data_IF_479130745237
#
_entry.id   IF_479130745237
#
_cell.length_a   1.000
_cell.length_b   1.000
_cell.length_c   1.000
_cell.angle_alpha   90.00
_cell.angle_beta   90.00
_cell.angle_gamma   90.00
#
_symmetry.space_group_name_H-M   'P 1'
#
loop_
_entity.id
_entity.type
_entity.pdbx_description
1 polymer ?
#
# COMPACT_ATOMS: atom_id res chain seq x y z
N UNK A 1 29.74 13.67 -18.21
CA UNK A 1 28.36 12.45 -18.27
C UNK A 1 27.64 11.92 -16.97
N UNK A 2 28.68 12.02 -15.91
CA UNK A 2 27.90 11.24 -14.85
C UNK A 2 26.88 12.31 -13.44
N UNK A 3 27.18 13.66 -14.13
CA UNK A 3 26.34 14.59 -13.34
C UNK A 3 25.20 15.39 -14.01
N UNK A 4 24.94 15.61 -15.37
CA UNK A 4 22.88 15.71 -15.69
C UNK A 4 22.48 14.63 -15.22
N UNK A 5 22.82 13.13 -14.98
CA UNK A 5 22.34 12.09 -14.29
C UNK A 5 21.44 12.54 -12.95
N UNK A 6 22.45 12.96 -12.54
CA UNK A 6 22.16 13.12 -10.56
C UNK A 6 21.12 14.29 -10.83
N UNK A 7 21.39 15.63 -11.69
CA UNK A 7 20.39 16.48 -11.29
C UNK A 7 19.16 16.10 -11.94
N UNK A 8 19.04 15.49 -12.94
CA UNK A 8 17.77 14.75 -13.37
C UNK A 8 16.28 13.68 -12.10
N UNK A 9 17.76 13.14 -11.95
CA UNK A 9 17.01 12.06 -10.44
C UNK A 9 16.87 13.16 -9.48
N UNK A 10 17.45 14.28 -9.12
CA UNK A 10 16.93 14.95 -8.21
C UNK A 10 15.86 15.83 -8.32
N UNK A 11 15.88 16.22 -9.79
CA UNK A 11 14.27 17.15 -10.07
C UNK A 11 13.33 16.56 -10.37
N UNK A 12 13.24 14.89 -10.49
CA UNK A 12 12.38 13.93 -10.40
C UNK A 12 11.67 13.90 -8.38
N UNK A 13 12.84 13.52 -8.12
CA UNK A 13 12.16 13.18 -6.28
C UNK A 13 11.24 14.36 -5.90
N UNK A 14 12.01 15.85 -6.17
CA UNK A 14 11.56 17.16 -6.12
C UNK A 14 10.05 17.09 -6.54
N UNK A 15 9.92 17.16 -7.78
CA UNK A 15 8.24 16.91 -8.32
C UNK A 15 7.73 15.36 -7.34
N UNK A 16 8.26 14.79 -7.10
CA UNK A 16 7.24 13.28 -6.17
C UNK A 16 7.70 13.89 -5.33
N UNK A 17 7.67 14.61 -4.59
CA UNK A 17 7.44 15.67 -3.41
C UNK A 17 6.31 16.27 -3.10
N UNK A 18 6.72 17.61 -4.29
CA UNK A 18 5.39 18.67 -4.86
C UNK A 18 4.13 17.62 -5.09
N UNK A 19 4.31 16.52 -5.46
CA UNK A 19 2.66 15.92 -6.16
C UNK A 19 2.27 15.69 -4.77
N UNK A 20 2.77 14.43 -4.09
CA UNK A 20 2.58 14.17 -2.46
C UNK A 20 1.98 15.22 -1.65
N UNK A 21 2.71 16.36 -1.17
CA UNK A 21 2.25 17.20 -0.36
C UNK A 21 1.00 18.15 -0.83
N UNK A 22 0.72 18.21 -2.21
CA UNK A 22 -0.63 18.82 -3.08
C UNK A 22 -1.59 17.71 -2.74
N UNK A 23 -1.38 16.31 -3.00
CA UNK A 23 -2.38 15.30 -2.81
C UNK A 23 -2.78 15.58 -1.39
N UNK A 24 -2.08 15.71 -0.32
CA UNK A 24 -2.27 16.08 1.33
C UNK A 24 -3.43 17.19 1.55
N UNK A 25 -3.03 18.44 0.56
CA UNK A 25 -4.18 19.33 0.87
C UNK A 25 -5.13 19.27 0.12
N UNK A 26 -5.37 18.13 -0.67
CA UNK A 26 -7.12 17.67 -1.01
C UNK A 26 -7.81 17.29 -0.22
N UNK A 27 -9.02 17.67 -0.31
CA UNK A 27 -10.04 16.72 0.36
C UNK A 27 -10.18 15.72 -0.01
N UNK A 28 -11.68 15.04 0.15
CA UNK A 28 -11.84 13.78 0.16
C UNK A 28 -12.47 14.32 -1.36
N UNK A 29 -13.28 14.95 -1.30
CA UNK A 29 -13.73 15.32 -2.95
C UNK A 29 -12.59 15.60 -3.89
N UNK A 30 -11.72 15.86 -3.62
CA UNK A 30 -10.57 16.72 -4.96
C UNK A 30 -9.81 15.11 -5.22
N UNK A 31 -9.26 14.02 -3.76
CA UNK A 31 -9.41 12.67 -4.72
C UNK A 31 -10.01 12.30 -4.97
N UNK A 32 -11.45 12.22 -5.12
CA UNK A 32 -12.60 11.38 -5.46
C UNK A 32 -12.63 11.93 -7.17
N UNK A 33 -12.75 13.07 -7.58
CA UNK A 33 -12.15 13.60 -9.00
C UNK A 33 -11.29 13.66 -9.40
N UNK A 34 -10.01 13.11 -8.83
CA UNK A 34 -9.04 12.80 -10.03
C UNK A 34 -8.96 10.97 -10.40
N UNK A 35 -9.71 10.00 -9.12
CA UNK A 35 -10.01 9.03 -9.09
C UNK A 35 -10.83 8.81 -10.45
N UNK A 36 -11.96 9.23 -10.41
CA UNK A 36 -13.06 9.60 -11.30
C UNK A 36 -12.24 9.69 -13.17
N UNK A 37 -11.24 10.66 -13.36
CA UNK A 37 -10.13 10.97 -14.55
C UNK A 37 -9.60 9.89 -14.87
N UNK A 38 -9.47 8.17 -14.28
CA UNK A 38 -8.80 7.12 -13.85
C UNK A 38 -9.59 6.51 -15.75
N UNK A 39 -9.28 6.00 -16.43
CA UNK A 39 -9.80 5.60 -17.92
C UNK A 39 -9.20 4.39 -17.59
N UNK A 40 -8.55 3.38 -17.27
CA UNK A 40 -7.21 2.56 -17.44
C UNK A 40 -7.45 1.49 -16.16
N UNK A 41 -7.46 0.63 -16.43
CA UNK A 41 -7.85 -0.89 -15.83
C UNK A 41 -6.44 -0.71 -14.77
N UNK A 42 -5.39 -0.43 -14.80
CA UNK A 42 -4.10 -0.36 -14.04
C UNK A 42 -4.33 0.30 -13.19
N UNK A 43 -5.04 1.91 -14.04
CA UNK A 43 -4.96 3.05 -12.95
C UNK A 43 -6.04 2.50 -11.48
N UNK A 44 -6.95 2.06 -11.69
CA UNK A 44 -7.94 1.77 -10.87
C UNK A 44 -7.30 0.66 -10.01
N UNK A 45 -6.37 -0.30 -10.46
CA UNK A 45 -5.68 -1.31 -9.69
C UNK A 45 -5.00 -1.17 -8.62
N UNK A 46 -3.95 0.24 -9.22
CA UNK A 46 -3.05 1.10 -8.55
C UNK A 46 -3.57 1.93 -7.61
N UNK A 47 -5.04 2.27 -7.98
CA UNK A 47 -5.72 3.20 -6.93
C UNK A 47 -5.87 2.10 -5.65
N UNK A 48 -6.40 1.24 -6.29
CA UNK A 48 -7.07 0.04 -5.20
C UNK A 48 -6.50 -0.39 -4.40
N UNK A 49 -4.84 -1.01 -4.69
CA UNK A 49 -4.07 -1.28 -3.92
C UNK A 49 -3.20 0.02 -3.33
N UNK A 50 -3.42 1.25 -3.49
CA UNK A 50 -2.66 2.09 -2.54
C UNK A 50 -3.57 2.29 -1.07
N UNK A 51 -4.78 2.46 -1.73
CA UNK A 51 -6.15 2.53 -0.58
C UNK A 51 -6.09 1.33 0.37
N UNK A 52 -5.80 0.04 0.02
CA UNK A 52 -5.74 -0.96 0.38
C UNK A 52 -4.63 -1.07 1.75
N UNK A 53 -3.31 -0.97 1.00
CA UNK A 53 -2.00 -0.93 1.89
C UNK A 53 -2.46 0.29 3.04
N UNK A 54 -2.89 1.43 2.47
CA UNK A 54 -3.18 2.45 4.15
C UNK A 54 -3.89 1.83 5.10
N UNK A 55 -5.32 1.52 4.47
CA UNK A 55 -6.42 0.51 5.45
C UNK A 55 -6.12 -0.47 6.21
N UNK A 56 -4.99 -1.09 5.52
CA UNK A 56 -4.05 -2.54 6.13
C UNK A 56 -3.45 -2.09 7.64
N UNK A 57 -2.68 -0.70 7.10
CA UNK A 57 -1.80 0.25 7.87
C UNK A 57 -2.17 0.45 8.91
N UNK A 58 -3.70 1.41 8.84
CA UNK A 58 -5.03 1.74 9.70
C UNK A 58 -5.22 0.59 10.76
N UNK A 59 -5.67 -0.35 10.79
CA UNK A 59 -5.85 -1.57 11.12
C UNK A 59 -5.04 -2.38 11.84
N UNK A 60 -3.46 -2.16 11.53
CA UNK A 60 -2.72 -2.58 12.29
C UNK A 60 -2.34 -1.46 13.58
N UNK A 61 -2.55 -0.03 13.16
CA UNK A 61 -2.21 0.50 14.24
C UNK A 61 -3.31 0.82 15.21
N UNK A 62 -4.66 0.32 15.04
CA UNK A 62 -5.83 0.54 15.85
C UNK A 62 -5.04 -1.03 16.92
N UNK A 63 -5.28 -2.19 16.40
CA UNK A 63 -4.94 -3.40 17.12
C UNK A 63 -4.04 -3.25 17.76
N UNK A 64 -2.87 -2.78 17.61
CA UNK A 64 -1.75 -2.25 18.16
C UNK A 64 -1.78 -1.03 19.28
N UNK A 65 -2.48 -0.29 19.06
CA UNK A 65 -2.87 1.06 19.59
C UNK A 65 -3.07 0.40 21.71
N UNK A 66 -3.25 -0.60 22.06
CA UNK A 66 -3.59 -1.28 23.38
C UNK A 66 -3.21 -2.46 23.51
N UNK A 67 -1.94 -2.49 22.75
CA UNK A 67 -0.80 -3.77 22.76
C UNK A 67 0.65 -3.65 23.49
N UNK A 68 0.74 -3.48 24.98
CA UNK A 68 1.57 -3.48 25.68
C UNK A 68 2.89 -4.41 25.03
N UNK A 69 2.67 -5.74 24.83
CA UNK A 69 3.48 -6.50 24.02
C UNK A 69 4.29 -6.69 22.90
N UNK A 70 3.20 -6.10 22.28
CA UNK A 70 3.30 -6.72 20.82
C UNK A 70 3.52 -4.95 19.59
N UNK A 71 4.20 -5.02 18.88
CA UNK A 71 5.06 -3.85 18.36
C UNK A 71 4.80 -4.35 16.29
N UNK A 72 4.59 -3.29 15.74
CA UNK A 72 4.86 -3.52 14.28
C UNK A 72 6.29 -4.16 13.91
N UNK A 73 5.96 -4.94 13.07
CA UNK A 73 6.83 -5.40 12.57
C UNK A 73 7.21 -5.50 11.06
N UNK A 74 7.36 -4.66 10.46
CA UNK A 74 7.64 -4.37 8.94
C UNK A 74 6.81 -5.26 8.06
N UNK A 75 7.05 -5.52 6.36
CA UNK A 75 6.03 -5.68 6.24
C UNK A 75 6.26 -6.60 5.23
N UNK A 76 5.19 -7.70 4.61
CA UNK A 76 5.12 -8.43 3.27
C UNK A 76 4.61 -8.45 2.18
N UNK A 77 5.18 -9.09 1.17
CA UNK A 77 4.66 -8.43 0.20
C UNK A 77 3.84 -9.72 -0.45
N UNK A 78 2.72 -9.37 -1.15
CA UNK A 78 1.57 -10.21 -1.54
C UNK A 78 0.62 -10.08 -2.46
N UNK A 79 0.74 -10.49 -3.45
CA UNK A 79 -0.80 -10.61 -4.62
C UNK A 79 -1.82 -10.78 -4.15
N UNK A 80 -2.78 -9.93 -4.29
CA UNK A 80 -4.33 -10.72 -4.26
C UNK A 80 -5.29 -10.57 -5.43
N UNK A 81 -5.55 -11.65 -5.57
CA UNK A 81 -6.40 -11.68 -7.34
C UNK A 81 -7.36 -10.79 -6.75
N UNK A 82 -8.03 -10.11 -7.24
CA UNK A 82 -9.16 -9.03 -7.12
C UNK A 82 -9.92 -9.23 -8.79
N UNK A 83 -11.00 -8.71 -8.86
CA UNK A 83 -11.97 -8.76 -10.15
C UNK A 83 -11.20 -7.87 -11.26
N UNK A 84 -10.40 -7.08 -10.92
CA UNK A 84 -9.75 -5.66 -11.70
C UNK A 84 -7.94 -6.34 -12.46
N UNK A 85 -7.60 -7.36 -11.48
CA UNK A 85 -6.30 -8.27 -11.71
C UNK A 85 -5.85 -8.25 -10.56
N UNK A 86 -4.38 -8.65 -10.35
CA UNK A 86 -3.55 -8.61 -9.39
C UNK A 86 -3.09 -7.96 -8.73
N UNK A 87 -3.55 -7.61 -7.32
CA UNK A 87 -3.40 -6.23 -6.41
C UNK A 87 -1.64 -6.45 -6.26
N UNK A 88 -0.38 -5.97 -6.64
CA UNK A 88 0.74 -6.17 -5.23
C UNK A 88 0.48 -5.31 -4.26
N UNK A 89 0.59 -5.67 -3.06
CA UNK A 89 -0.37 -5.35 -1.92
C UNK A 89 1.31 -5.72 -0.92
N UNK A 90 1.48 -4.91 0.50
CA UNK A 90 2.25 -4.49 1.50
C UNK A 90 1.69 -4.94 2.14
N UNK A 91 1.69 -6.17 3.08
CA UNK A 91 0.91 -6.26 3.93
C UNK A 91 1.19 -6.36 5.40
N UNK A 92 0.74 -5.20 6.26
CA UNK A 92 1.49 -5.39 7.17
C UNK A 92 1.62 -6.34 8.40
N UNK A 93 2.95 -6.33 9.22
CA UNK A 93 3.05 -7.34 10.26
C UNK A 93 3.60 -6.70 11.68
N UNK A 94 3.33 -7.75 12.82
CA UNK A 94 3.54 -7.65 13.61
C UNK A 94 4.75 -8.76 14.56
N UNK A 95 5.39 -8.18 15.43
CA UNK A 95 6.65 -8.91 16.32
C UNK A 95 5.54 -10.34 16.83
N UNK A 96 4.84 -10.48 16.91
CA UNK A 96 3.99 -11.94 17.10
C UNK A 96 3.17 -12.98 16.25
N UNK A 97 3.38 -12.10 14.60
CA UNK A 97 2.38 -12.92 13.85
C UNK A 97 1.03 -12.79 14.18
N UNK A 98 0.18 -12.53 14.94
CA UNK A 98 -0.94 -12.32 15.96
C UNK A 98 -1.80 -11.50 15.06
N UNK A 99 -0.97 -10.41 14.21
CA UNK A 99 -2.09 -9.36 13.20
C UNK A 99 -2.48 -10.11 11.72
N UNK A 100 -3.31 -10.24 11.39
CA UNK A 100 -3.97 -10.56 10.05
C UNK A 100 -5.06 -9.16 9.72
N UNK A 101 -4.79 -8.36 8.59
CA UNK A 101 -5.59 -7.61 8.13
C UNK A 101 -6.88 -8.69 7.55
N UNK A 102 -8.04 -7.78 7.98
CA UNK A 102 -9.12 -8.82 7.87
C UNK A 102 -9.66 -8.81 6.31
N UNK A 103 -8.97 -7.96 4.88
CA UNK A 103 -8.81 -8.48 3.54
C UNK A 103 -8.24 -9.62 3.48
N UNK A 104 -6.95 -9.87 4.22
CA UNK A 104 -6.65 -10.98 4.22
C UNK A 104 -6.94 -12.20 4.39
N UNK A 105 -8.32 -12.54 5.29
CA UNK A 105 -9.01 -13.51 6.12
C UNK A 105 -9.74 -14.08 5.04
N UNK A 106 -10.44 -13.23 4.40
CA UNK A 106 -11.43 -14.15 3.13
C UNK A 106 -10.93 -14.92 2.69
N UNK A 107 -9.94 -14.74 2.09
CA UNK A 107 -8.89 -15.46 0.98
C UNK A 107 -8.50 -17.15 2.14
N UNK A 108 -9.21 -17.18 3.07
CA UNK A 108 -8.81 -18.46 3.53
C UNK A 108 -7.63 -19.21 4.14
N UNK A 109 -6.16 -18.22 3.77
CA UNK A 109 -4.77 -18.49 4.07
C UNK A 109 -4.45 -17.79 5.06
N UNK A 110 -3.87 -18.64 6.09
CA UNK A 110 -3.13 -18.15 7.00
C UNK A 110 -1.81 -17.56 6.27
N UNK A 111 -1.26 -16.71 7.44
CA UNK A 111 -0.14 -15.90 7.38
C UNK A 111 1.23 -17.36 7.26
N UNK A 112 0.84 -17.90 5.98
CA UNK A 112 2.10 -18.77 5.70
C UNK A 112 3.53 -17.92 5.00
N UNK A 113 4.50 -18.09 5.56
CA UNK A 113 5.76 -18.41 5.48
C UNK A 113 6.49 -17.86 4.29
N UNK A 114 7.54 -17.06 3.75
CA UNK A 114 7.72 -16.24 3.17
C UNK A 114 8.10 -16.87 1.44
N UNK A 115 7.57 -18.28 1.49
CA UNK A 115 7.71 -19.04 0.38
C UNK A 115 6.73 -20.02 -0.27
N UNK A 116 5.63 -19.21 -1.07
CA UNK A 116 4.93 -19.65 -2.52
C UNK A 116 4.57 -18.78 -3.33
N UNK A 117 5.25 -18.34 -4.07
CA UNK A 117 5.23 -18.19 -5.53
C UNK A 117 3.99 -19.62 -5.83
N UNK A 118 2.94 -19.67 -6.77
CA UNK A 118 2.63 -19.65 -7.22
C UNK A 118 0.63 -19.21 -7.55
N UNK A 119 0.39 -19.00 -8.89
CA UNK A 119 -0.80 -18.41 -9.10
C UNK A 119 -1.58 -17.18 -8.82
#
# INVERSE_FOLDING_TARGET
>A
MKNENNISKNKRKIKQKEAYEKMKQMGLEGILNEISKIDSQEGISFVTALLLNELMKKEREIRLRDSIDNKANGYYERQLACFFGSLGTSVPEDKKESFIPVYCQIDGRKPMSPFRSLC
#
